data_IF_266560563289
#
_entry.id   IF_266560563289
#
_cell.length_a   1.000
_cell.length_b   1.000
_cell.length_c   1.000
_cell.angle_alpha   90.00
_cell.angle_beta   90.00
_cell.angle_gamma   90.00
#
_symmetry.space_group_name_H-M   'P 1'
#
loop_
_entity.id
_entity.type
_entity.pdbx_description
1 polymer ?
#
# COMPACT_ATOMS: atom_id res chain seq x y z
N UNK A 1 18.00 29.42 2.06
CA UNK A 1 17.24 27.90 1.73
C UNK A 1 16.41 28.62 1.81
N UNK A 2 15.17 29.18 0.45
CA UNK A 2 13.72 29.08 0.58
C UNK A 2 12.93 27.90 1.11
N UNK A 3 11.93 28.19 2.12
CA UNK A 3 11.62 27.04 2.42
C UNK A 3 10.44 26.69 1.73
N UNK A 4 10.27 25.52 1.14
CA UNK A 4 9.15 24.91 -0.15
C UNK A 4 8.45 23.46 0.46
N UNK A 5 7.15 23.39 0.94
CA UNK A 5 6.28 22.70 1.66
C UNK A 5 6.60 21.29 0.03
N UNK A 6 6.65 20.08 0.69
CA UNK A 6 6.57 18.28 0.54
C UNK A 6 4.89 18.56 -0.12
N UNK A 7 4.83 17.76 -1.05
CA UNK A 7 3.26 17.11 -1.40
C UNK A 7 2.91 16.56 -0.66
N UNK A 8 3.31 16.13 0.37
CA UNK A 8 2.61 15.47 1.45
C UNK A 8 2.41 16.57 2.45
N UNK A 9 2.94 17.58 2.96
CA UNK A 9 2.54 18.55 3.49
C UNK A 9 1.56 19.16 2.96
N UNK A 10 1.73 19.71 1.99
CA UNK A 10 0.51 20.08 0.88
C UNK A 10 -1.09 18.99 0.68
N UNK A 11 -0.65 18.08 0.93
CA UNK A 11 -1.98 17.35 0.68
C UNK A 11 -2.37 17.22 2.48
N UNK A 12 -1.69 17.04 3.53
CA UNK A 12 -1.98 16.90 4.90
C UNK A 12 -2.66 18.59 5.27
N UNK A 13 -2.21 19.49 4.69
CA UNK A 13 -2.93 20.38 4.91
C UNK A 13 -4.13 20.54 4.42
N UNK A 14 -4.59 20.37 3.17
CA UNK A 14 -5.37 20.61 2.08
C UNK A 14 -6.52 19.31 3.01
N UNK A 15 -6.31 18.18 3.53
CA UNK A 15 -7.02 17.44 4.14
C UNK A 15 -7.59 18.32 5.44
N UNK A 16 -6.47 19.16 6.26
CA UNK A 16 -7.17 19.86 7.38
C UNK A 16 -7.75 20.78 7.19
N UNK A 17 -7.90 21.72 6.05
CA UNK A 17 -8.36 22.51 5.56
C UNK A 17 -9.63 22.17 5.44
N UNK A 18 -10.00 21.40 4.63
CA UNK A 18 -11.34 20.31 4.65
C UNK A 18 -12.26 20.16 5.36
N UNK A 19 -11.39 19.54 5.96
CA UNK A 19 -12.17 18.85 7.85
C UNK A 19 -12.56 19.77 8.70
N UNK A 20 -11.80 20.64 9.03
CA UNK A 20 -11.51 21.59 10.11
C UNK A 20 -12.26 23.11 10.15
N UNK A 21 -12.35 23.53 8.58
CA UNK A 21 -12.43 24.94 8.28
C UNK A 21 -13.85 24.50 7.51
N UNK A 22 -13.61 24.02 6.85
CA UNK A 22 -14.71 24.11 5.26
C UNK A 22 -16.21 23.27 5.72
N UNK A 23 -15.72 22.14 6.02
CA UNK A 23 -16.90 21.02 6.44
C UNK A 23 -18.45 21.84 6.74
N UNK A 24 -18.08 22.53 8.32
CA UNK A 24 -18.79 23.18 9.13
C UNK A 24 -19.64 24.44 8.09
N UNK A 25 -19.04 25.08 7.32
CA UNK A 25 -19.57 25.99 6.03
C UNK A 25 -20.64 25.87 5.00
N UNK A 26 -20.23 24.50 4.89
CA UNK A 26 -20.88 24.38 3.62
C UNK A 26 -22.71 23.47 4.04
N UNK A 27 -23.16 23.69 3.04
CA UNK A 27 -24.52 22.93 3.56
C UNK A 27 -24.62 21.48 3.43
N UNK A 28 -25.58 20.77 4.58
CA UNK A 28 -25.69 19.42 4.69
C UNK A 28 -25.33 18.40 3.53
N UNK A 29 -26.19 19.14 2.65
CA UNK A 29 -26.10 18.58 0.97
C UNK A 29 -24.37 18.24 0.36
N UNK A 30 -23.81 18.81 0.85
CA UNK A 30 -22.28 18.77 0.55
C UNK A 30 -21.48 18.37 1.18
N UNK A 31 -21.45 18.39 2.32
CA UNK A 31 -20.91 18.24 3.47
C UNK A 31 -20.53 16.16 3.51
N UNK A 32 -21.04 15.76 3.03
CA UNK A 32 -20.15 14.37 2.09
C UNK A 32 -19.22 14.22 1.67
N UNK A 33 -19.65 15.30 0.09
CA UNK A 33 -18.29 15.74 -0.92
C UNK A 33 -17.41 15.96 -0.10
N UNK A 34 -17.10 16.59 0.98
CA UNK A 34 -15.75 17.69 1.32
C UNK A 34 -15.50 16.55 2.39
N UNK A 35 -16.18 15.49 3.23
CA UNK A 35 -15.40 13.98 3.48
C UNK A 35 -14.63 13.51 2.61
N UNK A 36 -15.07 12.91 1.42
CA UNK A 36 -14.66 12.55 0.62
C UNK A 36 -13.38 13.14 0.00
N UNK A 37 -13.65 14.21 -0.48
CA UNK A 37 -11.91 15.50 -0.93
C UNK A 37 -11.26 15.66 -0.02
N UNK A 38 -11.45 15.56 1.33
CA UNK A 38 -10.24 15.55 2.21
C UNK A 38 -9.91 14.04 2.60
N UNK A 39 -10.29 13.23 2.77
CA UNK A 39 -9.90 11.18 2.47
C UNK A 39 -9.54 11.26 1.17
N UNK A 40 -9.37 12.03 0.19
CA UNK A 40 -8.61 11.41 -1.21
C UNK A 40 -7.63 12.05 -0.98
N UNK A 41 -7.47 13.45 -0.13
CA UNK A 41 -5.91 14.42 -0.31
C UNK A 41 -5.26 13.26 1.09
N UNK A 42 -6.01 12.59 1.96
CA UNK A 42 -5.00 12.07 2.79
C UNK A 42 -4.64 10.24 2.41
N UNK A 43 -5.32 9.78 1.15
CA UNK A 43 -5.02 8.78 0.47
C UNK A 43 -3.70 9.28 -0.28
N UNK A 44 -3.51 10.16 -0.89
CA UNK A 44 -2.56 10.90 -2.04
C UNK A 44 -1.19 11.26 -0.95
N UNK A 45 -1.38 11.94 0.21
CA UNK A 45 -0.59 12.38 1.51
C UNK A 45 0.62 10.71 1.82
N UNK A 46 -0.37 9.44 1.94
CA UNK A 46 -0.05 8.27 2.63
C UNK A 46 0.81 8.01 0.58
N UNK A 47 0.35 7.77 -0.46
CA UNK A 47 0.91 7.46 -1.75
C UNK A 47 2.12 8.19 -1.96
N UNK A 48 2.25 9.34 -1.68
CA UNK A 48 3.74 10.09 -1.39
C UNK A 48 4.93 9.59 -0.61
N UNK A 49 4.26 9.38 0.33
CA UNK A 49 5.09 9.08 1.51
C UNK A 49 5.63 7.63 1.22
N UNK A 50 4.72 6.73 1.34
CA UNK A 50 4.87 5.12 1.47
C UNK A 50 4.75 4.28 0.01
N UNK A 51 4.42 4.58 -1.42
CA UNK A 51 4.64 3.85 -2.51
C UNK A 51 6.14 3.46 -2.81
N UNK A 52 7.02 4.49 -2.66
CA UNK A 52 8.28 4.43 -3.29
C UNK A 52 8.81 2.79 -2.21
N UNK A 53 8.91 3.07 -1.03
CA UNK A 53 9.70 2.09 0.06
C UNK A 53 9.01 1.17 0.13
N UNK A 54 7.45 1.18 -0.26
CA UNK A 54 6.41 -0.23 -0.25
C UNK A 54 6.92 -0.63 -2.02
N UNK A 55 7.04 0.07 -2.93
CA UNK A 55 7.68 -1.07 -3.85
C UNK A 55 9.03 -1.16 -3.89
N UNK A 56 10.02 -0.57 -3.33
CA UNK A 56 11.33 -1.31 -3.32
C UNK A 56 11.02 -2.27 -2.46
N UNK A 57 10.25 -2.64 -0.70
CA UNK A 57 10.27 -3.49 -0.42
C UNK A 57 9.70 -4.72 -1.01
N UNK A 58 8.65 -4.88 -2.08
CA UNK A 58 7.81 -5.43 -2.73
C UNK A 58 8.66 -6.29 -4.00
N UNK A 59 9.73 -4.74 -4.54
CA UNK A 59 10.40 -5.75 -5.26
C UNK A 59 11.63 -6.97 -4.73
N UNK A 60 12.16 -6.09 -3.44
CA UNK A 60 13.11 -7.19 -3.01
C UNK A 60 12.36 -8.36 -2.76
N UNK A 61 11.23 -8.42 -2.31
CA UNK A 61 10.22 -10.04 -1.86
C UNK A 61 10.02 -10.67 -3.10
N UNK A 62 9.11 -9.84 -4.29
CA UNK A 62 9.42 -11.28 -5.11
C UNK A 62 10.60 -11.49 -6.10
N UNK A 63 11.76 -10.78 -5.86
CA UNK A 63 12.93 -11.31 -6.67
C UNK A 63 13.47 -12.59 -5.56
N UNK A 64 13.48 -12.09 -4.36
CA UNK A 64 13.75 -13.62 -3.35
C UNK A 64 12.99 -14.52 -3.75
N UNK A 65 11.11 -14.59 -3.44
CA UNK A 65 10.37 -15.52 -3.91
C UNK A 65 11.08 -16.17 -5.71
N UNK A 66 10.76 -15.58 -6.69
CA UNK A 66 11.48 -15.88 -7.92
C UNK A 66 12.97 -16.59 -8.27
N UNK A 67 14.11 -16.21 -6.90
CA UNK A 67 15.47 -16.30 -7.02
C UNK A 67 16.03 -15.34 -8.35
N UNK A 68 15.42 -14.08 -8.58
CA UNK A 68 16.25 -13.37 -8.98
C UNK A 68 17.07 -12.75 -8.22
N UNK A 69 17.95 -12.13 -9.00
CA UNK A 69 19.27 -11.20 -8.10
C UNK A 69 18.52 -10.02 -8.30
N UNK A 70 19.49 -9.57 -7.15
CA UNK A 70 18.67 -7.91 -6.94
C UNK A 70 19.08 -6.86 -7.78
N UNK A 71 19.78 -7.41 -8.79
CA UNK A 71 20.44 -6.23 -9.98
C UNK A 71 19.93 -6.65 -11.20
N UNK A 72 18.51 -7.27 -11.32
CA UNK A 72 18.13 -7.67 -12.01
C UNK A 72 16.71 -6.40 -12.97
N UNK A 73 16.72 -5.87 -14.53
CA UNK A 73 16.61 -4.65 -14.35
C UNK A 73 14.78 -4.74 -15.01
N UNK A 74 14.86 -6.41 -14.84
CA UNK A 74 12.95 -6.63 -14.93
C UNK A 74 12.31 -5.81 -14.11
N UNK A 75 11.16 -5.10 -14.64
CA UNK A 75 10.48 -4.25 -14.15
C UNK A 75 9.44 -4.52 -13.26
N UNK A 76 8.99 -4.27 -11.89
CA UNK A 76 8.44 -4.98 -10.80
C UNK A 76 6.93 -5.53 -11.67
N UNK A 77 6.63 -4.63 -12.50
CA UNK A 77 5.03 -5.36 -13.19
C UNK A 77 5.44 -6.91 -13.69
N UNK A 78 6.59 -6.96 -14.50
CA UNK A 78 7.14 -8.28 -15.04
C UNK A 78 7.23 -9.37 -13.87
N UNK A 79 7.84 -8.65 -12.61
CA UNK A 79 8.22 -9.69 -12.13
C UNK A 79 7.05 -10.25 -11.17
N UNK A 80 6.23 -9.49 -11.24
CA UNK A 80 4.50 -9.91 -10.52
C UNK A 80 3.69 -10.73 -11.48
N UNK A 81 4.02 -10.38 -12.58
CA UNK A 81 3.08 -11.93 -13.80
C UNK A 81 3.94 -12.83 -13.58
N UNK A 82 5.51 -12.96 -13.86
CA UNK A 82 5.88 -14.21 -13.73
C UNK A 82 5.52 -14.93 -11.99
N UNK A 83 5.50 -14.15 -10.84
CA UNK A 83 5.17 -14.84 -9.69
C UNK A 83 3.88 -15.48 -9.56
N UNK A 84 3.19 -14.41 -10.30
CA UNK A 84 1.56 -15.13 -10.12
C UNK A 84 1.28 -16.44 -11.09
N UNK A 85 2.14 -16.20 -12.52
CA UNK A 85 2.38 -17.63 -12.79
C UNK A 85 3.19 -18.84 -12.22
N UNK A 86 4.22 -18.88 -11.70
CA UNK A 86 5.00 -19.52 -10.81
C UNK A 86 4.04 -19.81 -9.90
N UNK A 87 3.52 -19.21 -8.79
CA UNK A 87 2.16 -19.16 -7.78
C UNK A 87 0.78 -20.68 -8.55
N UNK A 88 0.28 -19.86 -9.82
CA UNK A 88 -0.78 -21.14 -10.52
C UNK A 88 -0.20 -22.23 -10.43
N UNK A 89 1.20 -22.65 -11.03
CA UNK A 89 1.71 -24.11 -11.43
C UNK A 89 2.60 -24.34 -9.82
N UNK A 90 2.23 -23.80 -8.85
CA UNK A 90 2.30 -24.27 -7.28
C UNK A 90 4.43 -24.00 -7.99
N UNK A 91 5.27 -23.71 -8.44
CA UNK A 91 6.71 -24.12 -8.88
C UNK A 91 7.47 -22.70 -8.26
N UNK A 92 7.60 -22.61 -6.74
CA UNK A 92 8.40 -21.79 -6.28
C UNK A 92 9.57 -22.56 -5.25
N UNK A 93 10.43 -23.05 -6.49
CA UNK A 93 11.24 -23.96 -5.30
C UNK A 93 11.94 -23.44 -4.49
N UNK A 94 12.20 -24.15 -3.35
CA UNK A 94 13.43 -23.57 -2.07
C UNK A 94 12.22 -22.60 -1.30
N UNK A 95 10.92 -22.39 -1.58
CA UNK A 95 9.85 -21.87 -0.85
C UNK A 95 9.05 -22.64 0.31
N UNK A 96 8.41 -22.57 1.20
CA UNK A 96 7.38 -23.38 1.82
C UNK A 96 5.82 -22.28 1.43
N UNK A 97 5.11 -23.33 1.80
CA UNK A 97 3.27 -22.14 1.48
C UNK A 97 3.41 -20.81 2.47
N UNK A 98 4.03 -20.84 3.94
CA UNK A 98 3.75 -19.89 4.75
C UNK A 98 5.08 -18.85 4.89
N UNK A 99 6.09 -19.26 3.99
CA UNK A 99 7.20 -18.59 4.08
C UNK A 99 6.55 -17.56 2.52
N UNK A 100 5.87 -18.00 1.54
CA UNK A 100 5.29 -17.39 0.29
C UNK A 100 3.85 -16.71 1.00
N UNK A 101 3.20 -17.35 1.41
CA UNK A 101 1.69 -16.67 2.28
C UNK A 101 2.35 -15.55 3.12
N UNK A 102 3.17 -15.49 4.19
CA UNK A 102 3.80 -14.38 4.51
C UNK A 102 3.90 -13.38 4.02
N UNK A 103 4.80 -13.66 3.12
CA UNK A 103 5.33 -12.58 1.86
C UNK A 103 4.16 -11.39 1.22
N UNK A 104 3.67 -12.48 0.61
CA UNK A 104 2.15 -11.98 -0.12
C UNK A 104 1.43 -11.07 1.17
N UNK A 105 1.13 -11.51 2.38
CA UNK A 105 0.19 -10.37 3.25
C UNK A 105 0.94 -9.23 3.19
N UNK A 106 3.10 -9.35 3.26
CA UNK A 106 3.18 -8.23 3.89
C UNK A 106 2.91 -7.63 2.77
N UNK A 107 3.02 -7.92 1.12
CA UNK A 107 2.79 -6.65 0.27
C UNK A 107 1.32 -6.75 0.08
N UNK A 108 0.43 -7.11 0.60
CA UNK A 108 -1.11 -7.18 1.12
C UNK A 108 -1.36 -5.69 1.73
N UNK A 109 -0.63 -5.69 2.90
CA UNK A 109 -0.62 -5.09 4.07
C UNK A 109 0.17 -3.72 3.63
N UNK A 110 1.24 -3.86 2.86
CA UNK A 110 1.90 -2.31 2.49
C UNK A 110 0.69 -1.44 1.14
N UNK A 111 -0.13 -2.22 0.37
CA UNK A 111 -1.12 -1.45 -0.24
C UNK A 111 -2.41 -1.34 0.81
N UNK A 112 -2.44 -1.86 1.59
CA UNK A 112 -3.34 -1.06 2.84
C UNK A 112 -3.27 -0.24 3.65
N UNK A 113 -2.20 -0.17 3.48
CA UNK A 113 -1.68 1.18 4.36
C UNK A 113 -1.73 1.98 3.63
N UNK A 114 -1.59 2.35 2.35
CA UNK A 114 -1.93 3.18 1.78
C UNK A 114 -3.64 3.44 1.56
N UNK A 115 -4.39 2.25 0.90
CA UNK A 115 -5.65 2.65 0.42
C UNK A 115 -6.44 2.54 1.57
N UNK A 116 -6.20 2.36 2.92
CA UNK A 116 -7.74 1.46 3.96
C UNK A 116 -6.52 1.51 4.90
N UNK A 117 -5.72 2.68 5.77
CA UNK A 117 -5.21 2.58 6.57
C UNK A 117 -5.97 1.98 8.01
N UNK A 118 -5.16 1.18 8.68
CA UNK A 118 -5.99 0.47 10.12
C UNK A 118 -6.81 -1.12 9.19
N UNK A 119 -6.78 -1.27 8.32
CA UNK A 119 -7.01 -2.54 8.00
C UNK A 119 -5.38 -3.59 7.39
N UNK A 120 -3.95 -3.17 8.28
CA UNK A 120 -2.90 -3.38 7.84
C UNK A 120 -1.97 -3.99 8.46
N UNK A 121 -2.94 -4.10 9.74
CA UNK A 121 -2.33 -4.84 10.71
C UNK A 121 -3.09 -6.16 11.40
N UNK A 122 -3.23 -7.03 10.28
CA UNK A 122 -3.88 -8.29 10.38
C UNK A 122 -3.05 -9.30 10.32
N UNK A 123 -2.99 -9.99 11.23
CA UNK A 123 -1.77 -10.89 12.23
C UNK A 123 -1.97 -12.64 11.61
N UNK A 124 -2.99 -13.09 11.24
CA UNK A 124 -3.09 -14.47 10.38
C UNK A 124 -3.87 -15.63 11.19
N UNK A 125 -4.38 -14.92 12.72
CA UNK A 125 -4.85 -15.97 13.74
C UNK A 125 -6.36 -16.22 13.26
N UNK A 126 -7.09 -15.50 12.50
CA UNK A 126 -8.27 -15.84 12.76
C UNK A 126 -9.11 -17.12 11.63
N UNK A 127 -8.16 -17.71 11.28
CA UNK A 127 -8.67 -18.82 10.15
C UNK A 127 -7.88 -20.36 10.81
N UNK A 128 -7.49 -20.10 11.78
CA UNK A 128 -6.87 -21.61 12.35
C UNK A 128 -6.94 -22.29 13.50
N UNK A 129 -8.39 -22.23 14.04
CA UNK A 129 -9.13 -22.87 14.94
C UNK A 129 -10.62 -23.41 14.81
N UNK A 130 -10.88 -24.05 13.29
CA UNK A 130 -12.24 -24.82 13.37
C UNK A 130 -11.27 -26.60 12.78
N UNK A 131 -11.06 -27.09 13.69
CA UNK A 131 -10.59 -28.64 13.22
C UNK A 131 -10.71 -29.10 14.50
#
# INVERSE_FOLDING_TARGET
>A
MQYRPTAAELLHDISALLSDEVLDQVSVAVQHKVRVAANIAQILEREVTLAGPNADRELAITRGLLGVPAGDPAPLAELRARLADSLRAGDLPGHNDDEVWNALVQIAKDDLAISKPGHDGWTGDDWGRQS
#
